data_IF_512784923115
#
_entry.id   IF_512784923115
#
_cell.length_a   1.000
_cell.length_b   1.000
_cell.length_c   1.000
_cell.angle_alpha   90.00
_cell.angle_beta   90.00
_cell.angle_gamma   90.00
#
_symmetry.space_group_name_H-M   'P 1'
#
loop_
_entity.id
_entity.type
_entity.pdbx_description
1 polymer ?
#
# COMPACT_ATOMS: atom_id res chain seq x y z
N UNK A 1 -28.69 32.13 -0.04
CA UNK A 1 -28.47 31.28 0.87
C UNK A 1 -27.83 29.79 0.18
N UNK A 2 -26.61 30.12 0.21
CA UNK A 2 -25.99 29.07 -0.65
C UNK A 2 -24.30 28.28 0.17
N UNK A 3 -24.00 29.11 1.11
CA UNK A 3 -23.28 28.81 1.82
C UNK A 3 -22.54 27.31 2.59
N UNK A 4 -23.74 26.92 2.79
CA UNK A 4 -23.69 25.97 3.55
C UNK A 4 -23.55 24.21 3.13
N UNK A 5 -23.86 24.26 1.72
CA UNK A 5 -23.61 23.26 0.91
C UNK A 5 -22.22 23.00 0.27
N UNK A 6 -21.00 23.59 0.86
CA UNK A 6 -19.85 23.20 0.26
C UNK A 6 -19.70 22.37 1.59
N UNK A 7 -19.68 22.59 2.65
CA UNK A 7 -19.26 21.59 3.64
C UNK A 7 -19.48 20.12 3.67
N UNK A 8 -20.58 19.86 3.44
CA UNK A 8 -21.21 18.59 3.30
C UNK A 8 -20.92 17.91 1.80
N UNK A 9 -20.54 18.77 0.53
CA UNK A 9 -20.41 18.40 -0.40
C UNK A 9 -18.67 17.98 -0.57
N UNK A 10 -17.78 18.44 0.17
CA UNK A 10 -16.29 17.93 0.18
C UNK A 10 -16.16 16.63 1.14
N UNK A 11 -17.00 16.83 2.15
CA UNK A 11 -17.37 15.39 3.07
C UNK A 11 -17.58 13.86 2.21
N UNK A 12 -18.58 14.69 1.45
CA UNK A 12 -19.35 13.56 0.84
C UNK A 12 -18.01 12.84 -0.71
N UNK A 13 -17.63 14.28 -1.13
CA UNK A 13 -16.32 13.39 -2.03
C UNK A 13 -15.52 12.89 -1.50
N UNK A 14 -14.75 13.41 -0.46
CA UNK A 14 -13.62 12.42 0.43
C UNK A 14 -14.71 11.15 0.10
N UNK A 15 -15.66 10.50 0.96
CA UNK A 15 -16.16 9.53 1.21
C UNK A 15 -16.42 8.69 -0.08
N UNK A 16 -16.49 8.98 -1.16
CA UNK A 16 -16.92 9.07 -2.31
C UNK A 16 -15.52 8.08 -2.62
N UNK A 17 -14.70 8.95 -3.06
CA UNK A 17 -13.00 8.14 -2.88
C UNK A 17 -12.68 7.52 -2.15
N UNK A 18 -12.79 7.77 -0.99
CA UNK A 18 -12.46 6.64 0.17
C UNK A 18 -12.77 5.08 -0.49
N UNK A 19 -14.58 5.02 -0.72
CA UNK A 19 -15.20 4.06 -1.27
C UNK A 19 -14.71 3.27 -2.29
N UNK A 20 -14.26 4.03 -3.54
CA UNK A 20 -13.30 3.67 -4.88
C UNK A 20 -12.41 3.33 -4.14
N UNK A 21 -11.59 3.68 -2.99
CA UNK A 21 -10.28 3.07 -2.91
C UNK A 21 -10.25 1.93 -2.55
N UNK A 22 -11.73 1.47 -1.56
CA UNK A 22 -11.49 0.40 -0.99
C UNK A 22 -11.75 -0.70 -1.75
N UNK A 23 -12.88 -0.04 -3.32
CA UNK A 23 -13.59 -1.09 -3.79
C UNK A 23 -12.13 -1.69 -4.85
N UNK A 24 -11.36 -0.79 -5.39
CA UNK A 24 -10.52 -0.79 -5.98
C UNK A 24 -9.15 -1.99 -5.22
N UNK A 25 -9.05 -1.86 -3.74
CA UNK A 25 -8.47 -2.77 -3.24
C UNK A 25 -9.03 -4.35 -3.24
N UNK A 26 -10.46 -4.45 -2.97
CA UNK A 26 -10.74 -5.41 -3.38
C UNK A 26 -10.69 -6.48 -4.59
N UNK A 27 -10.52 -5.64 -5.44
CA UNK A 27 -10.51 -5.79 -6.91
C UNK A 27 -8.51 -7.05 -6.50
N UNK A 28 -7.76 -6.02 -6.36
CA UNK A 28 -6.69 -6.05 -6.29
C UNK A 28 -6.29 -7.69 -4.94
N UNK A 29 -7.41 -7.62 -3.95
CA UNK A 29 -7.28 -8.98 -3.24
C UNK A 29 -7.48 -10.38 -4.17
N UNK A 30 -8.53 -10.27 -4.60
CA UNK A 30 -8.98 -11.11 -5.49
C UNK A 30 -7.90 -11.82 -6.15
N UNK A 31 -7.36 -10.70 -6.67
CA UNK A 31 -5.81 -11.01 -7.55
C UNK A 31 -5.08 -12.37 -6.99
N UNK A 32 -4.80 -11.24 -5.84
CA UNK A 32 -3.90 -12.31 -4.68
C UNK A 32 -4.32 -13.69 -4.72
N UNK A 33 -5.59 -13.98 -4.40
CA UNK A 33 -6.31 -15.38 -4.35
C UNK A 33 -6.13 -15.85 -5.72
N UNK A 34 -6.39 -15.31 -6.26
CA UNK A 34 -6.00 -16.50 -7.99
C UNK A 34 -4.76 -16.76 -8.09
N UNK A 35 -3.79 -15.29 -8.03
CA UNK A 35 -2.41 -15.70 -7.95
C UNK A 35 -1.73 -16.95 -6.62
N UNK A 36 -2.22 -16.85 -5.67
CA UNK A 36 -1.92 -18.12 -4.81
C UNK A 36 -2.68 -18.88 -5.18
N UNK A 37 -3.95 -19.17 -5.61
CA UNK A 37 -3.90 -20.55 -5.79
C UNK A 37 -3.39 -21.33 -7.65
N UNK A 38 -2.58 -20.33 -8.70
CA UNK A 38 -2.01 -20.44 -9.92
C UNK A 38 -0.73 -21.08 -9.31
N UNK A 39 0.31 -20.67 -8.16
CA UNK A 39 1.40 -20.74 -7.70
C UNK A 39 1.77 -21.54 -6.11
N UNK A 40 0.87 -22.44 -6.11
CA UNK A 40 0.78 -23.52 -4.97
C UNK A 40 1.04 -22.61 -3.67
N UNK A 41 -0.31 -22.07 -3.40
CA UNK A 41 -0.51 -21.52 -2.26
C UNK A 41 0.71 -20.15 -2.13
N UNK A 42 1.27 -19.82 -3.23
CA UNK A 42 2.22 -18.68 -2.95
C UNK A 42 2.23 -17.22 -3.09
N UNK A 43 2.23 -16.42 -2.66
CA UNK A 43 1.83 -15.13 -3.03
C UNK A 43 2.83 -14.79 -4.17
N UNK A 44 2.84 -13.50 -4.50
CA UNK A 44 3.95 -13.22 -5.61
C UNK A 44 5.48 -12.85 -5.18
N UNK A 45 6.13 -13.19 -6.25
CA UNK A 45 7.24 -12.68 -6.17
C UNK A 45 7.66 -11.79 -7.42
N UNK A 46 8.27 -10.43 -6.98
CA UNK A 46 8.12 -9.21 -7.93
C UNK A 46 9.93 -8.37 -7.06
N UNK A 47 9.98 -7.69 -8.17
CA UNK A 47 11.56 -6.77 -8.77
C UNK A 47 11.65 -5.91 -7.97
N UNK A 48 10.45 -4.91 -7.09
CA UNK A 48 10.57 -3.80 -6.20
C UNK A 48 9.66 -3.13 -5.82
N UNK A 49 9.65 -2.72 -4.61
CA UNK A 49 8.50 -2.43 -3.73
C UNK A 49 6.87 -1.78 -4.09
N UNK A 50 7.64 -1.27 -5.38
CA UNK A 50 6.24 -0.79 -6.00
C UNK A 50 5.29 -1.68 -6.96
N UNK A 51 6.11 -2.90 -7.38
CA UNK A 51 5.99 -3.50 -8.64
C UNK A 51 4.99 -5.10 -9.11
N UNK A 52 3.88 -4.93 -7.76
CA UNK A 52 3.24 -6.10 -7.56
C UNK A 52 2.28 -5.90 -8.53
N UNK A 53 1.96 -4.66 -9.29
CA UNK A 53 0.77 -4.55 -10.04
C UNK A 53 0.95 -3.39 -10.45
N UNK A 54 -0.26 -2.66 -11.13
CA UNK A 54 -0.23 -1.20 -11.94
C UNK A 54 0.46 -0.89 -13.28
N UNK A 55 0.67 0.46 -13.84
CA UNK A 55 1.47 0.31 -14.63
C UNK A 55 3.09 0.94 -14.87
N UNK A 56 3.95 1.02 -16.04
CA UNK A 56 5.39 1.45 -15.94
C UNK A 56 4.55 2.93 -16.59
N UNK A 57 4.79 3.82 -15.26
CA UNK A 57 5.23 5.31 -15.45
C UNK A 57 6.21 5.58 -14.79
N UNK A 58 7.49 6.42 -15.29
CA UNK A 58 8.22 6.89 -14.54
C UNK A 58 8.22 8.42 -15.68
N UNK A 59 7.12 9.69 -14.93
CA UNK A 59 7.74 10.69 -15.14
C UNK A 59 8.44 11.33 -14.30
N UNK A 60 9.11 10.59 -13.57
CA UNK A 60 10.61 11.18 -13.00
C UNK A 60 12.23 10.59 -13.59
N UNK A 61 12.41 11.64 -14.22
CA UNK A 61 13.64 12.29 -15.44
C UNK A 61 14.63 11.67 -14.54
N UNK A 62 14.84 12.27 -12.97
CA UNK A 62 15.89 12.58 -12.57
C UNK A 62 16.67 11.37 -11.59
N UNK A 63 15.41 10.74 -10.79
CA UNK A 63 15.73 9.27 -10.39
C UNK A 63 14.83 8.15 -9.92
N UNK A 64 15.04 7.09 -10.80
CA UNK A 64 14.38 6.16 -9.97
C UNK A 64 14.21 5.62 -8.71
N UNK A 65 13.04 5.98 -8.06
CA UNK A 65 12.46 5.16 -6.38
C UNK A 65 11.89 3.78 -7.05
N UNK A 66 11.24 3.47 -7.87
CA UNK A 66 10.86 2.21 -8.60
C UNK A 66 11.64 2.03 -9.08
N UNK A 67 12.77 1.08 -8.95
CA UNK A 67 13.87 0.26 -10.20
C UNK A 67 13.38 -0.76 -11.12
N UNK A 68 11.49 -0.64 -11.47
CA UNK A 68 11.06 -1.46 -12.76
C UNK A 68 11.72 -1.18 -14.19
N UNK A 69 12.90 -1.82 -14.49
CA UNK A 69 13.29 -1.83 -15.77
C UNK A 69 12.62 -2.77 -16.50
N UNK A 70 11.73 -4.00 -16.20
CA UNK A 70 11.58 -5.18 -17.12
C UNK A 70 9.72 -5.04 -17.38
N UNK A 71 9.33 -3.54 -17.26
CA UNK A 71 8.01 -3.50 -17.84
C UNK A 71 6.62 -4.19 -17.05
N UNK A 72 5.39 -3.68 -17.78
CA UNK A 72 4.68 -3.75 -16.80
C UNK A 72 4.06 -5.39 -17.28
N UNK A 73 4.63 -6.06 -18.04
CA UNK A 73 4.20 -8.05 -17.73
C UNK A 73 5.20 -8.42 -16.82
N UNK A 74 6.13 -8.02 -16.07
CA UNK A 74 6.71 -8.40 -14.75
C UNK A 74 6.11 -7.68 -13.53
N UNK A 75 5.07 -7.39 -13.77
CA UNK A 75 4.21 -7.10 -12.56
C UNK A 75 2.68 -7.85 -12.00
N UNK A 76 2.92 -9.27 -11.38
CA UNK A 76 1.98 -9.86 -11.29
C UNK A 76 1.00 -10.03 -11.26
N UNK A 77 0.33 -9.18 -10.95
CA UNK A 77 -1.32 -8.72 -10.51
C UNK A 77 -1.65 -8.52 -11.56
N UNK A 78 -0.89 -7.91 -12.48
CA UNK A 78 -1.66 -7.65 -13.54
C UNK A 78 -2.21 -8.32 -15.21
N UNK A 79 -1.98 -9.59 -14.84
CA UNK A 79 -2.35 -11.13 -15.11
C UNK A 79 -3.87 -11.28 -14.93
N UNK A 80 -4.41 -10.60 -13.18
CA UNK A 80 -5.75 -10.84 -12.74
C UNK A 80 -6.52 -9.80 -12.50
N UNK A 81 -5.92 -8.14 -12.51
CA UNK A 81 -6.83 -7.19 -12.36
C UNK A 81 -5.86 -6.29 -13.98
N UNK A 82 -6.45 -6.37 -14.86
CA UNK A 82 -6.64 -6.09 -16.02
C UNK A 82 -6.94 -4.39 -16.32
N UNK A 83 -7.58 -3.69 -15.39
CA UNK A 83 -8.47 -2.51 -15.29
C UNK A 83 -7.02 -1.88 -14.46
N UNK A 84 -6.31 -1.00 -15.17
CA UNK A 84 -5.11 -0.04 -14.68
C UNK A 84 -5.62 0.85 -13.43
N UNK A 85 -6.89 1.16 -13.63
CA UNK A 85 -7.35 2.05 -12.53
C UNK A 85 -7.41 1.25 -11.23
N UNK A 86 -8.07 0.15 -11.41
CA UNK A 86 -7.87 -0.47 -10.02
C UNK A 86 -6.50 -0.29 -9.48
N UNK A 87 -5.42 0.32 -9.91
CA UNK A 87 -4.26 0.19 -8.46
C UNK A 87 -4.10 2.04 -8.47
N UNK A 88 -5.07 3.08 -8.98
CA UNK A 88 -5.04 4.24 -8.77
C UNK A 88 -5.92 4.24 -7.47
N UNK A 89 -6.01 5.16 -6.10
CA UNK A 89 -6.64 5.60 -5.34
C UNK A 89 -7.04 6.95 -5.53
N UNK A 90 -7.87 7.23 -5.74
CA UNK A 90 -8.44 8.64 -6.32
C UNK A 90 -8.09 9.94 -4.93
N UNK A 91 -8.07 9.15 -3.76
CA UNK A 91 -7.35 10.18 -2.74
C UNK A 91 -5.56 10.47 -2.90
N UNK A 92 -4.82 9.51 -3.70
CA UNK A 92 -3.10 9.59 -3.77
C UNK A 92 -3.11 11.14 -4.12
N UNK A 93 -2.60 11.79 -2.66
CA UNK A 93 -1.79 12.70 -3.22
C UNK A 93 -0.20 12.77 -2.51
N UNK A 94 0.66 11.48 -3.66
CA UNK A 94 2.16 11.15 -3.72
C UNK A 94 2.54 10.20 -2.23
N UNK A 95 3.87 10.90 -1.50
CA UNK A 95 4.56 9.69 -0.38
C UNK A 95 4.98 11.33 -0.02
N UNK A 96 4.82 10.93 1.41
CA UNK A 96 5.65 12.40 2.23
C UNK A 96 7.24 11.94 2.34
N UNK A 97 7.87 10.71 2.08
CA UNK A 97 8.97 10.02 2.25
C UNK A 97 9.66 10.63 0.95
N UNK A 98 9.00 10.46 -0.41
CA UNK A 98 9.39 11.29 -1.10
C UNK A 98 8.93 11.94 -2.22
N UNK A 99 8.96 13.66 -1.54
CA UNK A 99 7.52 14.44 -2.12
C UNK A 99 7.65 14.79 -3.57
N UNK A 100 8.91 14.74 -3.86
CA UNK A 100 9.37 15.43 -5.51
C UNK A 100 8.87 14.45 -6.27
N UNK A 101 9.22 13.16 -5.78
CA UNK A 101 9.30 12.35 -7.12
C UNK A 101 7.67 11.65 -7.18
N UNK A 102 7.36 11.82 -6.31
CA UNK A 102 5.85 11.01 -5.69
C UNK A 102 4.54 12.40 -6.82
N UNK A 103 5.52 12.88 -7.71
CA UNK A 103 4.34 14.22 -8.01
C UNK A 103 3.60 13.43 -9.53
N UNK A 104 2.39 13.58 -10.08
CA UNK A 104 1.56 14.27 -9.07
C UNK A 104 1.25 13.59 -7.91
N UNK A 105 1.02 12.36 -8.17
CA UNK A 105 0.57 11.41 -7.24
C UNK A 105 1.16 9.94 -7.38
N UNK A 106 1.27 9.27 -6.37
CA UNK A 106 2.33 7.74 -6.19
C UNK A 106 1.46 6.54 -7.73
N UNK A 107 0.47 6.61 -8.35
CA UNK A 107 -0.04 6.17 -9.13
C UNK A 107 0.44 6.67 -10.57
N UNK A 108 0.65 7.91 -10.79
CA UNK A 108 1.39 8.54 -12.19
C UNK A 108 2.62 8.87 -12.09
N UNK A 109 3.06 8.65 -10.49
CA UNK A 109 4.82 8.58 -10.67
C UNK A 109 5.29 7.15 -10.51
N UNK A 110 4.63 5.73 -10.04
CA UNK A 110 5.25 4.48 -9.93
C UNK A 110 3.97 3.68 -10.18
N UNK A 111 2.89 3.77 -11.19
CA UNK A 111 2.13 2.93 -11.32
C UNK A 111 1.16 2.80 -10.53
N UNK A 112 1.26 2.66 -9.37
CA UNK A 112 0.41 1.64 -8.27
C UNK A 112 0.19 2.88 -6.98
N UNK A 113 -0.70 3.23 -6.46
CA UNK A 113 -1.53 3.99 -5.29
C UNK A 113 -1.31 2.95 -3.93
N UNK A 114 -1.00 1.97 -4.22
CA UNK A 114 -1.18 0.75 -3.11
C UNK A 114 0.29 0.24 -3.20
N UNK A 115 0.93 0.15 -1.84
CA UNK A 115 1.89 -0.67 -1.13
C UNK A 115 1.73 -1.83 -0.24
N UNK A 116 2.29 -2.97 -1.21
CA UNK A 116 2.51 -4.17 0.06
C UNK A 116 3.44 -4.24 1.01
N UNK A 117 4.04 -5.05 1.89
CA UNK A 117 5.29 -5.28 2.76
C UNK A 117 5.64 -6.44 1.43
N UNK A 118 7.03 -6.16 1.43
CA UNK A 118 7.93 -6.37 0.36
C UNK A 118 8.76 -6.84 0.44
N UNK A 119 9.50 -8.33 0.88
CA UNK A 119 10.97 -8.77 1.20
C UNK A 119 10.93 -8.65 2.79
N UNK A 120 10.65 -7.72 3.02
CA UNK A 120 10.78 -7.27 4.87
C UNK A 120 10.55 -7.47 5.76
N UNK A 121 10.03 -7.91 6.45
CA UNK A 121 9.43 -7.97 7.98
C UNK A 121 9.73 -6.20 8.75
N UNK A 122 8.92 -5.39 8.61
CA UNK A 122 8.98 -4.54 9.04
C UNK A 122 7.48 -3.96 10.12
N UNK A 123 7.57 -3.01 10.69
CA UNK A 123 6.66 -2.74 11.60
C UNK A 123 5.82 -3.39 12.11
N UNK A 124 6.00 -4.32 12.47
CA UNK A 124 5.42 -5.86 12.83
C UNK A 124 4.53 -6.51 11.73
N UNK A 125 4.09 -6.19 10.68
CA UNK A 125 4.08 -6.31 9.43
C UNK A 125 4.34 -7.83 8.97
N UNK A 126 4.47 -9.03 8.95
CA UNK A 126 5.30 -9.57 7.69
C UNK A 126 4.94 -9.59 6.50
N UNK A 127 5.96 -9.66 5.83
CA UNK A 127 5.91 -9.56 4.09
C UNK A 127 5.54 -10.27 3.61
N UNK A 128 4.57 -10.18 2.69
CA UNK A 128 3.33 -10.82 2.09
C UNK A 128 4.22 -11.28 0.12
N UNK A 129 4.79 -10.43 -0.03
CA UNK A 129 5.51 -10.56 -1.45
C UNK A 129 7.04 -10.81 -1.41
N UNK A 130 7.64 -11.32 -2.47
CA UNK A 130 9.16 -11.34 -2.25
C UNK A 130 9.61 -11.16 -3.62
N UNK A 131 10.95 -10.76 -2.77
CA UNK A 131 12.21 -10.07 -3.86
C UNK A 131 12.73 -11.31 -5.34
N UNK A 132 12.47 -10.91 -6.29
CA UNK A 132 12.88 -11.58 -7.54
C UNK A 132 14.62 -11.43 -7.27
N UNK A 133 15.29 -10.57 -7.19
CA UNK A 133 16.14 -10.58 -7.18
C UNK A 133 17.20 -11.01 -5.69
N UNK A 134 16.64 -11.33 -4.69
CA UNK A 134 16.95 -11.89 -4.03
C UNK A 134 17.91 -13.13 -3.83
N UNK A 135 19.13 -13.63 -2.97
CA UNK A 135 19.40 -14.99 -3.40
C UNK A 135 18.39 -15.95 -2.93
N UNK A 136 18.30 -17.24 -3.73
CA UNK A 136 17.18 -18.35 -4.02
C UNK A 136 17.76 -18.53 -2.39
N UNK A 137 16.29 -19.00 -2.01
CA UNK A 137 16.11 -19.47 -0.39
C UNK A 137 16.40 -18.93 0.55
N UNK A 138 16.58 -17.10 0.48
CA UNK A 138 16.62 -16.20 1.53
C UNK A 138 15.08 -16.00 2.02
N UNK A 139 14.95 -15.21 3.53
CA UNK A 139 13.87 -15.16 3.45
C UNK A 139 13.39 -13.91 3.10
N UNK A 140 14.08 -13.06 2.52
CA UNK A 140 13.43 -11.73 1.34
C UNK A 140 12.95 -12.22 -0.12
N UNK A 141 13.75 -13.59 -0.76
CA UNK A 141 12.91 -13.92 -2.02
C UNK A 141 11.54 -15.05 -1.71
N UNK A 142 11.23 -15.53 -0.30
CA UNK A 142 10.19 -16.16 -0.02
C UNK A 142 8.95 -15.72 0.25
N UNK A 143 8.13 -15.55 -0.54
CA UNK A 143 6.88 -15.03 -0.16
C UNK A 143 5.89 -15.17 0.12
N UNK A 144 4.96 -14.86 1.10
CA UNK A 144 3.98 -15.62 2.62
C UNK A 144 3.01 -16.82 1.83
N UNK A 145 2.31 -17.49 2.29
CA UNK A 145 1.77 -18.57 2.00
C UNK A 145 0.03 -18.40 2.47
N UNK A 146 -1.36 -18.48 1.59
CA UNK A 146 -2.40 -18.33 1.62
C UNK A 146 -2.43 -18.79 3.13
N UNK A 147 -2.32 -20.43 3.22
CA UNK A 147 -2.14 -21.14 4.70
C UNK A 147 -1.53 -20.61 5.66
N UNK A 148 -0.69 -19.55 5.81
CA UNK A 148 -0.37 -18.73 6.79
C UNK A 148 -1.29 -17.53 7.16
N UNK A 149 -1.42 -17.05 5.88
CA UNK A 149 -2.72 -16.12 6.30
C UNK A 149 -3.63 -16.50 6.73
N UNK A 150 -4.27 -17.81 6.68
CA UNK A 150 -5.42 -18.05 7.02
C UNK A 150 -5.44 -18.65 8.73
N UNK A 151 -4.55 -18.41 9.14
CA UNK A 151 -4.28 -18.51 10.66
C UNK A 151 -4.85 -17.59 11.22
N UNK A 152 -4.64 -16.37 11.05
CA UNK A 152 -5.44 -15.08 11.71
C UNK A 152 -5.48 -14.21 10.22
N UNK A 153 -6.42 -14.34 10.05
CA UNK A 153 -6.51 -13.40 8.06
C UNK A 153 -7.41 -11.83 8.45
N UNK A 154 -8.50 -11.80 9.74
CA UNK A 154 -8.81 -10.69 9.89
C UNK A 154 -7.72 -9.46 11.02
N UNK A 155 -6.56 -9.85 11.35
CA UNK A 155 -5.23 -9.19 11.15
C UNK A 155 -3.93 -8.94 10.58
N UNK A 156 -4.18 -9.96 9.37
CA UNK A 156 -3.19 -10.23 8.44
C UNK A 156 -3.12 -9.15 7.50
N UNK A 157 -2.02 -7.87 7.71
CA UNK A 157 -2.59 -6.91 6.40
C UNK A 157 -1.56 -7.41 5.27
N UNK A 158 -2.43 -7.46 4.15
CA UNK A 158 -1.91 -7.76 2.82
C UNK A 158 -1.47 -6.85 2.19
N UNK A 159 -2.36 -5.45 2.07
CA UNK A 159 -1.62 -3.88 1.54
C UNK A 159 -2.35 -3.01 2.23
N UNK A 160 -1.67 -1.80 1.69
CA UNK A 160 -2.39 -0.21 2.17
C UNK A 160 -2.16 0.37 1.46
N UNK A 161 -2.76 1.75 1.21
CA UNK A 161 -2.63 3.09 0.85
C UNK A 161 -1.10 3.43 1.00
N UNK A 162 -0.46 3.39 -0.04
CA UNK A 162 0.84 3.95 -0.14
C UNK A 162 1.82 4.66 1.15
N UNK A 163 1.17 5.49 1.58
CA UNK A 163 1.85 5.66 2.75
C UNK A 163 1.71 5.52 3.94
N UNK A 164 1.29 4.44 3.93
CA UNK A 164 0.86 3.33 5.06
C UNK A 164 2.20 3.24 6.81
N UNK A 165 3.50 2.69 5.53
CA UNK A 165 4.68 2.44 6.54
C UNK A 165 5.05 3.97 7.61
N UNK A 166 5.35 3.47 8.60
CA UNK A 166 5.69 4.30 9.60
C UNK A 166 6.86 5.11 9.68
N UNK A 167 7.72 5.26 8.05
CA UNK A 167 8.75 5.95 7.74
C UNK A 167 8.01 7.12 6.56
N UNK A 168 6.39 6.78 6.53
CA UNK A 168 5.98 8.31 6.00
C UNK A 168 5.15 8.91 7.57
N UNK A 169 5.16 10.02 7.38
CA UNK A 169 4.41 11.24 7.98
C UNK A 169 3.22 10.97 7.25
N UNK A 170 2.20 11.00 8.75
CA UNK A 170 1.13 11.18 8.13
C UNK A 170 0.21 12.41 8.38
N UNK A 171 0.93 13.49 8.24
CA UNK A 171 0.35 15.03 8.32
C UNK A 171 -0.04 15.18 9.92
N UNK A 172 1.14 14.71 10.99
CA UNK A 172 1.07 14.47 12.60
C UNK A 172 2.37 15.28 12.53
N UNK A 173 3.53 15.10 11.75
CA UNK A 173 4.78 15.83 11.91
C UNK A 173 5.53 15.11 12.49
N UNK A 174 5.58 13.77 12.97
CA UNK A 174 6.41 12.82 13.67
C UNK A 174 7.86 12.82 12.63
N UNK A 175 7.07 12.74 11.34
CA UNK A 175 8.51 12.32 10.48
C UNK A 175 9.57 13.30 9.80
N UNK A 176 8.16 14.48 9.72
CA UNK A 176 8.79 15.63 8.44
C UNK A 176 7.81 16.70 9.21
N UNK A 177 8.42 17.70 10.32
CA UNK A 177 7.73 19.21 10.41
C UNK A 177 7.15 19.78 8.99
N UNK A 178 7.40 19.81 8.06
CA UNK A 178 7.10 20.60 6.87
C UNK A 178 5.74 19.77 6.02
N UNK A 179 5.31 18.20 6.93
CA UNK A 179 4.00 18.06 6.29
C UNK A 179 2.76 17.83 7.88
N UNK A 180 3.23 18.85 8.51
CA UNK A 180 2.49 18.83 10.18
C UNK A 180 0.97 19.55 9.66
N UNK A 181 -0.15 18.56 10.07
CA UNK A 181 -1.12 19.69 9.84
C UNK A 181 -1.58 19.15 8.33
N UNK A 182 -0.43 18.54 7.60
CA UNK A 182 -1.26 18.53 6.40
C UNK A 182 -1.86 17.20 6.30
N UNK A 183 -3.36 16.59 5.87
CA UNK A 183 -4.01 15.54 5.88
C UNK A 183 -3.30 15.17 4.38
N UNK A 184 -2.82 14.13 4.51
CA UNK A 184 -1.94 13.50 2.52
C UNK A 184 -2.91 12.80 2.13
N UNK A 185 -3.82 11.31 2.37
CA UNK A 185 -4.89 11.26 1.74
C UNK A 185 -5.95 10.65 2.76
N UNK A 186 -7.20 10.49 1.92
CA UNK A 186 -8.46 10.25 2.80
C UNK A 186 -8.78 11.26 3.61
N UNK A 187 -8.58 12.59 3.88
CA UNK A 187 -8.99 13.48 4.99
C UNK A 187 -8.67 12.81 6.49
N UNK A 188 -7.56 12.29 7.12
CA UNK A 188 -7.57 11.79 8.27
C UNK A 188 -7.65 12.93 9.11
N UNK A 189 -7.36 14.17 9.03
CA UNK A 189 -7.20 14.94 9.92
C UNK A 189 -6.13 15.24 11.12
N UNK A 190 -4.72 14.84 10.67
CA UNK A 190 -3.54 14.50 11.10
C UNK A 190 -3.72 13.39 11.99
N UNK A 191 -4.56 12.21 12.05
CA UNK A 191 -4.84 11.03 12.32
C UNK A 191 -3.71 9.99 11.29
N UNK A 192 -3.08 9.40 11.88
CA UNK A 192 -2.16 8.51 11.16
C UNK A 192 -3.06 7.16 11.16
N UNK A 193 -3.84 6.97 9.92
CA UNK A 193 -4.87 6.02 9.28
C UNK A 193 -4.98 5.87 7.85
N UNK A 194 -5.04 4.64 7.54
CA UNK A 194 -5.12 4.03 5.89
C UNK A 194 -6.20 3.18 5.75
N UNK A 195 -6.40 2.67 4.35
CA UNK A 195 -7.56 2.08 3.68
C UNK A 195 -5.92 0.82 4.04
N UNK A 196 -6.45 -0.31 4.69
CA UNK A 196 -5.75 -1.50 5.00
C UNK A 196 -6.46 -2.50 4.31
N UNK A 197 -6.43 -3.17 3.10
CA UNK A 197 -6.56 -4.76 3.14
C UNK A 197 -5.88 -5.48 3.70
N UNK A 198 -6.93 -7.00 4.25
CA UNK A 198 -6.42 -7.84 5.09
C UNK A 198 -6.75 -9.22 4.90
N UNK A 199 -6.56 -10.28 5.06
CA UNK A 199 -5.99 -11.58 4.73
C UNK A 199 -7.73 -12.25 4.68
N UNK A 200 -8.92 -11.80 4.85
CA UNK A 200 -9.85 -12.35 4.60
C UNK A 200 -10.60 -11.14 3.72
N UNK A 201 -10.13 -10.56 3.04
CA UNK A 201 -10.38 -9.63 2.27
C UNK A 201 -11.49 -8.43 2.57
N UNK A 202 -11.61 -7.91 3.95
CA UNK A 202 -11.89 -6.94 4.12
C UNK A 202 -10.88 -5.49 3.75
N UNK A 203 -11.44 -4.74 3.76
CA UNK A 203 -10.32 -3.18 3.47
C UNK A 203 -11.55 -2.25 4.65
N UNK A 204 -10.58 -1.58 5.49
CA UNK A 204 -10.90 -0.66 6.63
C UNK A 204 -9.83 -0.11 6.85
N UNK A 205 -10.42 1.69 6.89
CA UNK A 205 -9.52 2.69 7.70
C UNK A 205 -8.90 2.07 9.02
N UNK A 206 -7.41 1.36 8.50
CA UNK A 206 -6.58 1.30 10.42
C UNK A 206 -6.04 2.63 10.88
N UNK A 207 -6.39 2.91 11.83
CA UNK A 207 -5.86 3.97 13.15
C UNK A 207 -4.48 3.05 13.61
N UNK A 208 -3.00 3.72 13.00
CA UNK A 208 -2.13 3.19 13.71
C UNK A 208 -1.78 3.88 14.96
N UNK A 209 -1.52 2.91 15.93
CA UNK A 209 -1.03 3.51 17.55
C UNK A 209 -0.38 5.33 17.56
N UNK A 210 -0.86 5.81 18.07
CA UNK A 210 0.13 6.79 18.36
C UNK A 210 1.68 6.70 18.88
N UNK A 211 3.12 7.52 17.92
CA UNK A 211 3.96 6.19 18.11
C UNK A 211 4.21 5.68 16.72
N UNK A 212 3.63 5.23 15.98
CA UNK A 212 3.87 4.28 14.82
C UNK A 212 4.18 5.19 13.89
N UNK A 213 6.15 5.21 13.89
CA UNK A 213 6.88 6.18 13.47
C UNK A 213 8.23 4.89 13.01
N UNK A 214 9.32 5.54 12.33
CA UNK A 214 10.16 5.29 11.85
C UNK A 214 11.07 3.95 13.20
N UNK A 215 10.85 4.31 14.19
CA UNK A 215 11.39 3.91 15.70
C UNK A 215 10.75 2.55 15.63
N UNK A 216 9.89 2.25 14.37
CA UNK A 216 8.91 0.76 14.47
C UNK A 216 9.56 -0.37 13.51
N UNK A 217 10.55 0.42 12.76
CA UNK A 217 10.73 -0.17 11.57
C UNK A 217 11.23 -1.55 11.54
N UNK A 218 12.47 -1.84 12.57
CA UNK A 218 12.77 -3.51 12.76
C UNK A 218 11.84 -4.14 14.30
N UNK A 219 10.78 -3.26 14.41
CA UNK A 219 10.00 -4.80 15.60
C UNK A 219 9.65 -5.89 14.53
N UNK A 220 9.42 -6.82 14.97
CA UNK A 220 9.38 -7.91 14.45
C UNK A 220 7.87 -8.27 14.27
N UNK A 221 7.77 -8.82 13.62
CA UNK A 221 6.03 -9.13 13.38
C UNK A 221 5.86 -10.56 14.46
N UNK A 222 4.54 -10.55 14.53
CA UNK A 222 3.96 -11.25 15.89
C UNK A 222 2.84 -12.08 15.36
N UNK A 223 2.05 -13.16 14.87
CA UNK A 223 1.03 -12.99 14.39
C UNK A 223 -0.55 -12.57 15.52
N UNK A 224 -0.14 -12.94 17.14
CA UNK A 224 -0.86 -12.70 18.22
C UNK A 224 -1.15 -10.80 17.90
N UNK A 225 -0.40 -10.35 17.42
CA UNK A 225 -0.35 -8.56 17.59
C UNK A 225 -2.04 -8.25 17.10
N UNK A 226 -2.25 -6.98 16.87
CA UNK A 226 -3.33 -6.30 16.22
C UNK A 226 -3.60 -6.33 14.84
N UNK A 227 -2.53 -6.08 14.25
CA UNK A 227 -1.71 -6.22 12.97
C UNK A 227 -0.40 -7.09 12.95
N UNK A 228 -0.53 -8.06 12.09
CA UNK A 228 0.69 -8.63 11.29
C UNK A 228 1.07 -9.24 10.00
#
# INVERSE_FOLDING_TARGET
MIWFMLPALARSKVKAQAIKCISNQKQQYLAYHMYADDNVDRFPVHGDWGTVGGFVRTNVKTKPIVHDTKGETNRPLNLYVTAAEAFHCPSDKGDSYWPTESKPNCYAAWGNSYLVMWSVDWFRVKHITGDKLAPAGSAEAIPIKGSQIALKPSTKIIQGDWPWHGTRDAGDGRVSAASKDKSLWHNNRGKRGWNMMYGDGHVALFNFPKGYDPSWLTQKWDINYDWW
#
